data_IF_555540057354
#
_entry.id   IF_555540057354
#
_cell.length_a   1.000
_cell.length_b   1.000
_cell.length_c   1.000
_cell.angle_alpha   90.00
_cell.angle_beta   90.00
_cell.angle_gamma   90.00
#
_symmetry.space_group_name_H-M   'P 1'
#
loop_
_entity.id
_entity.type
_entity.pdbx_description
1 polymer ?
#
# COMPACT_ATOMS: atom_id res chain seq x y z
N UNK A 1 -10.03 -1.04 -25.88
CA UNK A 1 -9.53 -0.10 -24.22
C UNK A 1 -10.13 -1.08 -23.34
N UNK A 2 -11.42 -1.19 -23.06
CA UNK A 2 -11.89 -1.87 -21.46
C UNK A 2 -11.24 -3.13 -21.60
N UNK A 3 -11.39 -3.91 -22.11
CA UNK A 3 -10.34 -5.40 -21.85
C UNK A 3 -9.07 -4.83 -21.86
N UNK A 4 -8.28 -4.16 -22.11
CA UNK A 4 -7.20 -3.82 -21.79
C UNK A 4 -6.58 -3.54 -20.48
N UNK A 5 -7.49 -2.37 -20.03
CA UNK A 5 -7.82 -1.69 -18.35
C UNK A 5 -8.20 -2.97 -17.62
N UNK A 6 -9.38 -3.76 -17.89
CA UNK A 6 -9.16 -5.09 -17.29
C UNK A 6 -7.99 -6.26 -16.50
N UNK A 7 -7.21 -6.24 -18.14
CA UNK A 7 -6.53 -6.90 -17.95
C UNK A 7 -4.63 -6.46 -16.78
N UNK A 8 -4.95 -4.75 -17.11
CA UNK A 8 -3.73 -4.01 -16.45
C UNK A 8 -4.28 -3.72 -14.87
N UNK A 9 -5.47 -3.86 -14.61
CA UNK A 9 -6.08 -4.04 -13.20
C UNK A 9 -6.03 -5.38 -12.55
N UNK A 10 -5.78 -6.46 -13.22
CA UNK A 10 -6.05 -8.01 -13.21
C UNK A 10 -4.57 -8.34 -12.60
N UNK A 11 -3.71 -7.92 -13.50
CA UNK A 11 -2.49 -7.67 -12.99
C UNK A 11 -1.51 -6.98 -11.66
N UNK A 12 -1.98 -5.13 -11.68
CA UNK A 12 -1.16 -4.73 -10.81
C UNK A 12 -2.25 -5.28 -9.55
N UNK A 13 -3.77 -5.56 -9.30
CA UNK A 13 -3.71 -6.81 -8.19
C UNK A 13 -3.03 -7.63 -7.80
N UNK A 14 -2.63 -8.74 -8.92
CA UNK A 14 -1.66 -9.64 -8.10
C UNK A 14 -0.27 -9.02 -7.93
N UNK A 15 0.03 -8.73 -8.65
CA UNK A 15 1.32 -7.67 -7.85
C UNK A 15 1.15 -6.69 -6.98
N UNK A 16 0.40 -6.26 -6.33
CA UNK A 16 0.37 -5.54 -4.83
C UNK A 16 -0.06 -6.63 -3.90
N UNK A 17 -0.82 -8.07 -4.47
CA UNK A 17 -0.65 -8.55 -2.77
C UNK A 17 0.43 -9.39 -3.05
N UNK A 18 1.33 -9.76 -3.68
CA UNK A 18 2.57 -10.08 -3.72
C UNK A 18 3.80 -9.28 -2.90
N UNK A 19 3.46 -8.04 -3.25
CA UNK A 19 4.18 -7.07 -2.51
C UNK A 19 3.94 -6.76 -0.84
N UNK A 20 2.15 -6.19 -0.76
CA UNK A 20 2.17 -6.07 0.41
C UNK A 20 2.57 -7.51 1.34
N UNK A 21 2.51 -8.89 1.44
CA UNK A 21 2.41 -9.94 1.57
C UNK A 21 4.25 -10.24 2.12
N UNK A 22 5.01 -9.44 1.14
CA UNK A 22 6.50 -9.34 1.28
C UNK A 22 6.98 -8.02 2.50
N UNK A 23 5.68 -7.13 2.60
CA UNK A 23 6.00 -6.52 3.32
C UNK A 23 6.55 -6.75 4.81
N UNK A 24 7.91 -6.22 5.59
CA UNK A 24 7.48 -6.44 6.98
C UNK A 24 6.79 -5.98 8.22
N UNK A 25 6.15 -7.15 8.38
CA UNK A 25 5.15 -6.51 9.74
C UNK A 25 5.73 -6.64 10.93
N UNK A 26 5.38 -4.76 10.85
CA UNK A 26 5.71 -3.85 12.21
C UNK A 26 4.98 -4.50 13.64
N UNK A 27 5.12 -5.98 13.89
CA UNK A 27 4.38 -5.68 15.54
C UNK A 27 4.51 -4.31 15.86
N UNK A 28 3.59 -3.54 16.24
CA UNK A 28 3.32 -2.24 17.29
C UNK A 28 3.31 -2.98 18.28
N UNK A 29 4.19 -3.12 19.18
CA UNK A 29 4.77 -3.50 20.60
C UNK A 29 4.35 -2.49 21.77
N UNK A 30 2.94 -3.33 22.17
CA UNK A 30 2.80 -3.02 23.70
C UNK A 30 2.74 -1.71 24.66
N UNK A 31 1.45 -1.83 24.92
CA UNK A 31 0.39 -0.79 25.87
C UNK A 31 0.80 0.91 25.92
N UNK A 32 0.38 1.28 25.00
CA UNK A 32 -0.44 2.70 24.84
C UNK A 32 -0.92 3.09 26.74
N UNK A 33 -0.99 2.61 27.37
CA UNK A 33 -1.66 2.95 28.72
C UNK A 33 -0.46 2.65 29.85
N UNK A 34 1.02 2.00 29.44
CA UNK A 34 2.17 2.09 30.56
C UNK A 34 3.03 3.68 30.28
N UNK A 35 2.45 4.75 30.93
CA UNK A 35 2.70 5.68 31.03
C UNK A 35 4.15 6.04 31.45
N UNK A 36 5.15 5.31 31.42
CA UNK A 36 6.53 5.64 31.94
C UNK A 36 7.50 5.89 30.57
N UNK A 37 7.04 5.80 29.98
CA UNK A 37 8.42 5.80 28.65
C UNK A 37 7.63 7.00 27.52
N UNK A 38 8.69 8.09 27.51
CA UNK A 38 8.52 9.79 26.97
C UNK A 38 8.68 9.38 25.42
N UNK A 39 8.68 8.01 24.72
CA UNK A 39 9.06 7.31 23.15
C UNK A 39 7.51 7.66 22.90
N UNK A 40 6.29 7.70 23.11
CA UNK A 40 4.99 7.63 21.91
C UNK A 40 4.84 8.73 21.18
N UNK A 41 5.82 9.00 20.25
CA UNK A 41 5.94 9.52 19.85
C UNK A 41 7.48 9.63 18.78
N UNK A 42 8.08 8.68 19.01
CA UNK A 42 9.27 8.59 18.87
C UNK A 42 8.93 7.18 17.51
N UNK A 43 7.85 7.73 16.49
CA UNK A 43 7.75 6.81 15.36
C UNK A 43 8.97 6.72 14.51
N UNK A 44 9.98 5.79 14.71
CA UNK A 44 10.83 5.37 13.98
C UNK A 44 10.75 5.73 12.79
N UNK A 45 11.17 6.99 11.74
CA UNK A 45 11.46 6.93 10.19
C UNK A 45 11.12 5.69 9.50
N UNK A 46 10.65 5.33 8.73
CA UNK A 46 10.74 4.09 7.97
C UNK A 46 12.04 4.60 6.90
N UNK A 47 13.39 3.84 7.27
CA UNK A 47 14.68 3.70 6.49
C UNK A 47 14.99 2.84 5.77
N UNK A 48 15.80 2.95 5.24
CA UNK A 48 16.37 1.77 4.15
C UNK A 48 15.54 0.81 2.88
N UNK A 49 15.06 -0.37 3.54
CA UNK A 49 14.59 -0.99 2.09
C UNK A 49 12.99 -0.49 2.59
N UNK A 50 12.45 -0.43 4.08
CA UNK A 50 11.17 -0.22 4.01
C UNK A 50 10.75 0.96 3.73
N UNK A 51 11.30 1.96 4.13
CA UNK A 51 11.20 3.13 2.91
C UNK A 51 10.87 2.79 1.40
N UNK A 52 11.69 2.02 1.19
CA UNK A 52 11.22 1.82 -0.54
C UNK A 52 10.23 1.26 -1.06
N UNK A 53 10.24 0.56 -0.05
CA UNK A 53 9.08 -0.79 -0.34
C UNK A 53 7.59 -0.17 0.28
N UNK A 54 7.45 0.93 0.87
CA UNK A 54 6.51 1.85 1.45
C UNK A 54 6.00 2.42 0.39
N UNK A 55 6.94 3.33 -0.10
CA UNK A 55 6.68 4.10 -1.66
C UNK A 55 6.42 3.23 -2.75
N UNK A 56 7.01 2.58 -3.46
CA UNK A 56 6.54 1.53 -3.99
C UNK A 56 4.92 1.10 -4.15
N UNK A 57 5.34 0.16 -2.98
CA UNK A 57 3.19 0.15 -2.73
C UNK A 57 2.30 1.31 -2.80
N UNK A 58 2.88 2.73 -2.28
CA UNK A 58 1.54 3.15 -2.45
C UNK A 58 1.60 3.99 -4.04
N UNK A 59 2.42 3.84 -4.53
CA UNK A 59 2.33 4.29 -6.34
C UNK A 59 1.78 3.14 -6.97
N UNK A 60 1.85 2.10 -6.66
CA UNK A 60 1.27 0.81 -7.11
C UNK A 60 -0.22 0.65 -6.70
N UNK A 61 -0.89 1.05 -5.68
CA UNK A 61 -2.01 1.57 -4.92
C UNK A 61 -2.34 2.86 -5.76
N UNK A 62 -1.65 3.71 -5.60
CA UNK A 62 -2.30 4.62 -6.88
C UNK A 62 -2.70 4.65 -8.16
N UNK A 63 -2.04 3.59 -8.85
CA UNK A 63 -2.22 3.50 -10.24
C UNK A 63 -3.33 2.62 -10.61
N UNK A 64 -3.35 2.03 -9.63
CA UNK A 64 -4.44 0.99 -9.14
C UNK A 64 -5.58 1.49 -9.20
N UNK A 65 -5.89 2.73 -8.01
CA UNK A 65 -6.77 3.25 -8.02
C UNK A 65 -7.72 4.12 -9.10
N UNK A 66 -6.45 4.54 -10.27
CA UNK A 66 -6.62 5.37 -11.46
C UNK A 66 -7.14 4.97 -12.15
N UNK A 67 -6.74 3.33 -12.06
CA UNK A 67 -7.28 2.15 -13.12
C UNK A 67 -8.77 2.35 -13.13
N UNK A 68 -8.89 1.69 -11.98
CA UNK A 68 -10.46 1.23 -11.39
C UNK A 68 -10.76 2.52 -11.45
N UNK A 69 -10.76 3.89 -11.73
CA UNK A 69 -11.96 4.90 -11.85
C UNK A 69 -12.00 4.96 -13.43
N UNK A 70 -10.87 4.86 -13.54
CA UNK A 70 -10.99 5.00 -15.01
C UNK A 70 -11.85 3.93 -15.72
N UNK A 71 -12.11 2.60 -15.37
CA UNK A 71 -12.76 1.51 -15.67
C UNK A 71 -14.49 1.85 -15.14
N UNK A 72 -14.19 2.16 -13.77
CA UNK A 72 -15.97 2.65 -13.49
C UNK A 72 -16.82 4.06 -14.26
N UNK A 73 -15.74 5.46 -15.18
CA UNK A 73 -16.75 6.02 -15.94
C UNK A 73 -16.49 5.26 -17.32
N UNK A 74 -15.75 4.16 -18.08
CA UNK A 74 -16.51 3.96 -19.53
C UNK A 74 -17.19 2.75 -19.28
N UNK A 75 -17.43 1.78 -18.09
CA UNK A 75 -18.59 1.01 -17.51
C UNK A 75 -19.55 1.55 -17.66
N UNK A 76 -19.52 2.77 -16.68
CA UNK A 76 -21.03 3.56 -16.82
C UNK A 76 -21.50 3.91 -17.74
N UNK A 77 -21.13 4.00 -19.31
CA UNK A 77 -21.70 4.37 -20.52
C UNK A 77 -22.04 2.73 -21.78
#
# INVERSE_FOLDING_TARGET
MYQALLAILLILSVILIVVIFIQPAKNQSSNVFDSSSGALFERTKARGFEAVMQRITAILVFLWMLDALALVIISSK
#
